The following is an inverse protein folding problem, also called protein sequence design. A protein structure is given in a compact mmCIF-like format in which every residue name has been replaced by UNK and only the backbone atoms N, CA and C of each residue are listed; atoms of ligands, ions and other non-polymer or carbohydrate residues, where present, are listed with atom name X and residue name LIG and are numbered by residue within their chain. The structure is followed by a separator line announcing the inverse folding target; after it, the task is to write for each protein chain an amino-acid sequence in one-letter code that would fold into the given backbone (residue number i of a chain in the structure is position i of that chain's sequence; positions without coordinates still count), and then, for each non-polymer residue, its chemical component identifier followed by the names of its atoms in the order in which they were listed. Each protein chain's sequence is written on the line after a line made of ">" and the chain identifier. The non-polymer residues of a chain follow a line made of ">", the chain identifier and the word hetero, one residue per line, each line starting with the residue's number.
data_IF_895736795040
#
_entry.id   IF_895736795040
#
_cell.length_a   1.000
_cell.length_b   1.000
_cell.length_c   1.000
_cell.angle_alpha   90.00
_cell.angle_beta   90.00
_cell.angle_gamma   90.00
#
_symmetry.space_group_name_H-M   'P 1'
#
loop_
_entity.id
_entity.type
_entity.pdbx_description
1 polymer ?
#
# COMPACT_ATOMS: atom_id res chain seq x y z
N UNK A 1 -26.22 5.92 -4.36
CA UNK A 1 -25.64 6.92 -4.65
C UNK A 1 -26.25 7.59 -5.18
N UNK A 2 -27.75 8.01 -5.32
CA UNK A 2 -28.85 8.66 -5.49
C UNK A 2 -29.01 9.83 -4.72
N UNK A 3 -28.53 8.81 -3.33
CA UNK A 3 -28.61 9.75 -1.53
C UNK A 3 -27.69 10.85 -1.39
N UNK A 4 -26.12 9.90 -2.15
CA UNK A 4 -24.53 10.80 -1.37
C UNK A 4 -25.31 12.34 -2.79
N UNK A 5 -25.64 12.02 -4.13
CA UNK A 5 -26.02 13.21 -5.21
C UNK A 5 -27.00 14.05 -4.26
N UNK A 6 -28.21 13.55 -3.79
CA UNK A 6 -28.99 14.74 -3.11
C UNK A 6 -28.74 15.48 -2.41
N UNK A 7 -27.98 14.71 -1.25
CA UNK A 7 -27.34 14.99 0.07
C UNK A 7 -26.01 16.04 -0.64
N UNK A 8 -25.24 16.13 -1.39
CA UNK A 8 -24.41 17.15 -2.11
C UNK A 8 -24.66 18.39 -2.54
N UNK A 9 -26.36 18.25 -3.31
CA UNK A 9 -26.85 18.98 -3.70
C UNK A 9 -27.34 19.93 -2.42
N UNK A 10 -27.84 19.29 -1.34
CA UNK A 10 -28.23 20.26 -0.30
C UNK A 10 -27.36 20.96 0.43
N UNK A 11 -26.18 20.56 0.12
CA UNK A 11 -25.15 21.05 0.97
C UNK A 11 -24.45 22.16 -0.14
N UNK A 12 -24.18 22.25 -1.16
CA UNK A 12 -23.61 23.08 -2.43
C UNK A 12 -24.87 24.02 -2.24
N UNK A 13 -26.25 24.00 -2.00
CA UNK A 13 -27.26 24.68 -1.47
C UNK A 13 -27.06 26.10 -1.01
N UNK A 14 -26.39 25.16 0.33
CA UNK A 14 -26.32 25.94 1.50
C UNK A 14 -24.90 26.67 1.65
N UNK A 15 -25.25 28.36 1.40
CA UNK A 15 -24.20 29.01 0.85
C UNK A 15 -23.55 29.09 2.60
N UNK A 16 -23.27 28.62 3.79
CA UNK A 16 -22.97 28.54 5.10
C UNK A 16 -21.97 27.46 4.98
N UNK A 17 -22.29 26.46 3.88
CA UNK A 17 -21.24 25.17 3.65
C UNK A 17 -19.71 26.07 3.38
N UNK A 18 -19.94 26.92 2.85
CA UNK A 18 -18.59 27.52 1.54
C UNK A 18 -18.09 28.38 2.72
N UNK A 19 -18.80 29.04 3.71
CA UNK A 19 -17.99 29.90 4.84
C UNK A 19 -17.56 29.14 6.23
N UNK A 20 -18.47 27.87 6.22
CA UNK A 20 -17.78 26.79 7.22
C UNK A 20 -16.20 25.99 6.72
N UNK A 21 -16.45 25.99 5.74
CA UNK A 21 -14.63 25.74 4.83
C UNK A 21 -13.05 26.95 5.21
N UNK A 22 -13.69 27.78 5.22
CA UNK A 22 -12.65 28.46 6.18
C UNK A 22 -11.49 29.48 4.92
N UNK A 23 -11.96 29.52 3.66
CA UNK A 23 -11.05 29.73 2.91
C UNK A 23 -10.82 31.03 2.98
N UNK A 24 -10.04 31.22 3.05
CA UNK A 24 -9.28 33.02 3.11
C UNK A 24 -8.77 33.18 1.78
N UNK A 25 -9.32 33.96 0.76
CA UNK A 25 -7.81 33.63 -0.71
C UNK A 25 -6.93 34.45 -0.09
N UNK A 26 -5.61 33.56 0.27
CA UNK A 26 -4.69 34.10 0.97
C UNK A 26 -3.75 33.17 1.68
N UNK A 27 -4.26 31.94 1.92
CA UNK A 27 -4.14 31.38 3.10
C UNK A 27 -3.69 29.63 2.04
N UNK A 28 -3.17 29.43 0.89
CA UNK A 28 -2.32 28.98 -0.41
C UNK A 28 -1.40 29.36 -0.71
N UNK A 29 0.05 29.31 -1.02
CA UNK A 29 0.98 29.50 -1.40
C UNK A 29 1.02 29.53 -2.68
N UNK A 30 -0.01 29.09 -3.86
CA UNK A 30 -0.76 29.17 -4.80
C UNK A 30 -2.21 29.78 -5.19
N UNK A 31 -2.38 30.77 -5.80
CA UNK A 31 -3.36 31.75 -5.83
C UNK A 31 -4.40 30.89 -7.21
N UNK A 32 -5.00 29.75 -6.62
CA UNK A 32 -6.00 29.01 -8.05
C UNK A 32 -7.12 30.66 -7.44
N UNK A 33 -7.61 31.23 -8.91
CA UNK A 33 -8.83 31.73 -9.05
C UNK A 33 -10.19 30.64 -8.20
N UNK A 34 -11.37 31.39 -8.10
CA UNK A 34 -12.17 30.58 -7.37
C UNK A 34 -12.42 29.54 -8.42
N UNK A 35 -12.25 28.38 -8.50
CA UNK A 35 -13.39 27.09 -9.34
C UNK A 35 -14.80 26.63 -8.73
N UNK A 36 -15.43 27.90 -9.93
CA UNK A 36 -16.77 27.67 -9.76
C UNK A 36 -16.91 26.19 -10.24
N UNK A 37 -17.83 25.44 -9.69
CA UNK A 37 -18.08 23.87 -10.11
C UNK A 37 -19.68 24.26 -10.51
N UNK A 38 -19.82 24.00 -11.66
CA UNK A 38 -21.18 24.48 -12.07
C UNK A 38 -22.48 23.34 -12.42
N UNK A 39 -21.57 21.81 -12.40
CA UNK A 39 -22.28 20.72 -12.56
C UNK A 39 -21.26 19.56 -11.31
N UNK A 40 -22.37 18.67 -10.68
CA UNK A 40 -21.89 17.47 -10.40
C UNK A 40 -20.86 16.66 -10.99
N UNK A 41 -20.82 17.01 -12.51
CA UNK A 41 -19.80 16.00 -13.12
C UNK A 41 -18.45 17.01 -13.47
N UNK A 42 -18.31 17.97 -13.57
CA UNK A 42 -16.97 18.46 -13.06
C UNK A 42 -16.59 18.61 -11.79
N UNK A 43 -17.85 18.26 -10.99
CA UNK A 43 -17.08 18.29 -9.39
C UNK A 43 -16.46 16.79 -8.94
N UNK A 44 -16.91 15.72 -10.17
CA UNK A 44 -16.43 14.56 -10.07
C UNK A 44 -14.84 14.50 -10.42
N UNK A 45 -14.98 15.23 -12.22
CA UNK A 45 -13.91 15.22 -12.94
C UNK A 45 -12.53 15.91 -12.12
N UNK A 46 -13.04 17.03 -11.39
CA UNK A 46 -12.14 17.46 -10.61
C UNK A 46 -11.36 16.21 -9.29
N UNK A 47 -12.79 15.97 -8.28
CA UNK A 47 -12.28 15.11 -7.63
C UNK A 47 -11.41 13.48 -8.19
N UNK A 48 -11.79 12.76 -9.21
CA UNK A 48 -11.47 11.61 -10.18
C UNK A 48 -9.78 11.94 -10.57
N UNK A 49 -9.47 13.47 -11.49
CA UNK A 49 -8.28 13.42 -12.30
C UNK A 49 -7.57 14.90 -12.03
N UNK A 50 -7.90 15.40 -10.64
CA UNK A 50 -7.10 16.58 -10.14
C UNK A 50 -6.02 15.97 -8.84
N UNK A 51 -5.76 14.92 -8.11
CA UNK A 51 -5.60 14.28 -6.53
C UNK A 51 -5.05 13.18 -6.69
N UNK A 52 -3.91 13.43 -7.28
CA UNK A 52 -2.89 12.03 -6.62
C UNK A 52 -1.79 13.35 -5.99
N UNK A 53 -2.21 13.89 -4.93
CA UNK A 53 -0.77 14.83 -3.92
C UNK A 53 -0.77 15.21 -2.80
N UNK A 54 -0.08 14.52 -1.99
CA UNK A 54 -0.38 14.46 -0.74
C UNK A 54 -1.04 15.11 0.32
N UNK A 55 -1.42 16.73 -0.28
CA UNK A 55 -1.63 17.94 1.02
C UNK A 55 -2.89 18.20 1.34
N UNK A 56 -3.84 17.57 -0.10
CA UNK A 56 -5.06 18.05 0.22
C UNK A 56 -5.94 17.05 0.99
N UNK A 57 -5.25 15.34 1.28
CA UNK A 57 -5.93 14.20 1.78
C UNK A 57 -6.53 14.75 3.26
N UNK A 58 -5.64 15.54 4.24
CA UNK A 58 -6.51 16.11 5.70
C UNK A 58 -7.32 16.94 5.69
N UNK A 59 -7.52 17.71 4.69
CA UNK A 59 -8.89 18.33 4.19
C UNK A 59 -10.31 17.70 3.99
N UNK A 60 -9.86 16.70 2.72
CA UNK A 60 -10.81 15.80 2.20
C UNK A 60 -11.19 14.78 3.16
N UNK A 61 -10.46 14.35 3.46
CA UNK A 61 -11.01 13.38 4.90
C UNK A 61 -11.63 14.13 5.69
N UNK A 62 -11.81 15.14 6.22
CA UNK A 62 -12.30 15.92 7.59
C UNK A 62 -14.14 16.58 6.66
N UNK A 63 -13.53 16.51 4.93
CA UNK A 63 -15.04 16.98 4.37
C UNK A 63 -15.67 15.54 3.95
N UNK A 64 -15.25 14.35 3.81
CA UNK A 64 -16.05 12.86 3.41
C UNK A 64 -16.45 13.07 5.19
N UNK A 65 -15.56 12.70 6.45
CA UNK A 65 -16.35 12.37 7.09
C UNK A 65 -17.34 13.24 7.44
N UNK A 66 -17.38 14.31 7.63
CA UNK A 66 -18.85 15.32 7.50
C UNK A 66 -19.87 15.05 6.21
N UNK A 67 -19.57 15.09 5.44
CA UNK A 67 -20.64 14.33 3.92
C UNK A 67 -21.46 12.98 4.38
N UNK A 68 -20.69 12.47 4.83
CA UNK A 68 -20.99 10.65 4.75
C UNK A 68 -21.53 10.50 6.20
N UNK A 69 -21.66 10.95 7.04
CA UNK A 69 -22.34 10.90 8.05
C UNK A 69 -22.13 9.60 8.85
N UNK A 70 -20.82 8.72 9.70
CA UNK A 70 -20.83 7.68 9.97
C UNK A 70 -21.29 6.42 9.34
N UNK A 71 -20.68 5.92 7.90
CA UNK A 71 -21.09 4.56 7.33
C UNK A 71 -21.36 3.80 8.87
N UNK A 72 -22.25 3.19 9.34
CA UNK A 72 -21.86 2.48 10.06
C UNK A 72 -21.46 0.66 9.41
N UNK A 73 -20.33 0.95 9.74
CA UNK A 73 -19.62 -0.47 9.51
C UNK A 73 -21.39 -1.61 9.18
N UNK A 74 -21.14 -2.04 7.33
CA UNK A 74 -22.31 -2.58 7.40
C UNK A 74 -20.99 -3.65 7.59
N UNK A 75 -22.14 -4.74 8.09
CA UNK A 75 -21.55 -6.18 8.29
C UNK A 75 -20.95 -6.91 6.82
N UNK A 76 -19.52 -6.97 7.14
CA UNK A 76 -19.21 -7.29 6.25
C UNK A 76 -19.43 -8.67 5.75
N UNK A 77 -20.29 -8.94 5.06
CA UNK A 77 -20.69 -10.35 4.96
C UNK A 77 -20.14 -11.31 3.81
N UNK A 78 -19.40 -12.38 4.13
CA UNK A 78 -19.00 -13.18 2.75
C UNK A 78 -19.44 -14.23 2.43
N UNK A 79 -20.27 -14.94 3.21
CA UNK A 79 -21.45 -16.19 3.11
C UNK A 79 -22.27 -16.08 4.28
N UNK A 80 -23.18 -16.90 3.88
CA UNK A 80 -23.85 -17.41 5.70
C UNK A 80 -22.97 -18.36 6.67
N UNK A 81 -22.15 -18.77 6.03
CA UNK A 81 -21.02 -19.50 7.04
C UNK A 81 -19.68 -18.96 7.21
N UNK A 82 -19.01 -18.24 6.39
CA UNK A 82 -17.86 -17.23 6.70
C UNK A 82 -18.24 -16.08 6.87
N UNK A 83 -17.99 -15.93 8.49
CA UNK A 83 -17.86 -14.49 9.18
C UNK A 83 -16.80 -13.57 9.34
N UNK A 84 -16.63 -12.13 8.75
CA UNK A 84 -15.87 -11.30 9.34
C UNK A 84 -15.59 -10.84 10.41
N UNK A 85 -14.63 -11.15 11.63
CA UNK A 85 -14.22 -11.23 12.80
C UNK A 85 -13.23 -10.16 12.86
N UNK A 86 -12.42 -9.27 12.32
CA UNK A 86 -11.64 -8.80 11.92
C UNK A 86 -11.38 -7.17 13.00
N UNK A 87 -11.14 -6.59 13.04
CA UNK A 87 -11.00 -4.89 13.44
C UNK A 87 -10.10 -4.12 12.96
N UNK A 88 -10.67 -3.09 12.79
CA UNK A 88 -10.32 -1.37 12.51
C UNK A 88 -9.52 -0.79 13.27
N UNK A 89 -8.32 -0.87 13.28
CA UNK A 89 -7.27 0.05 14.39
C UNK A 89 -7.44 1.46 13.37
N UNK A 90 -7.73 2.25 13.94
CA UNK A 90 -7.84 3.68 13.65
C UNK A 90 -7.42 4.92 14.32
N UNK A 91 -6.45 4.45 15.29
CA UNK A 91 -5.72 4.76 16.15
C UNK A 91 -4.14 4.46 16.56
N UNK A 92 -3.70 3.86 15.28
CA UNK A 92 -2.28 3.80 15.15
C UNK A 92 -1.88 4.67 13.95
N UNK A 93 -1.10 5.37 14.50
CA UNK A 93 -0.09 6.58 14.02
C UNK A 93 1.30 5.83 12.79
N UNK A 94 1.90 4.40 12.68
CA UNK A 94 2.80 4.00 12.33
C UNK A 94 2.64 2.23 12.10
N UNK A 95 2.36 2.24 10.57
CA UNK A 95 2.22 0.18 10.50
C UNK A 95 4.13 -0.03 10.45
N UNK A 96 4.15 -1.01 11.34
CA UNK A 96 5.02 -1.52 11.39
C UNK A 96 6.43 -0.34 12.15
N UNK A 97 5.92 0.86 12.66
CA UNK A 97 6.66 1.48 13.41
C UNK A 97 7.48 2.80 12.24
N UNK A 98 6.86 2.40 11.01
CA UNK A 98 7.52 3.31 9.94
C UNK A 98 7.06 3.76 8.76
N UNK A 99 5.65 3.13 8.62
CA UNK A 99 4.84 3.82 7.66
C UNK A 99 3.53 4.03 8.06
N UNK A 100 3.22 5.49 7.86
CA UNK A 100 2.26 6.46 8.06
C UNK A 100 1.02 5.73 7.55
N UNK A 101 0.12 5.72 8.82
CA UNK A 101 -1.35 5.16 7.91
C UNK A 101 -2.65 5.80 8.78
N UNK A 102 -2.34 7.15 7.76
CA UNK A 102 -3.47 8.23 8.59
C UNK A 102 -5.01 7.39 8.08
N UNK A 103 -5.37 6.60 7.65
CA UNK A 103 -7.08 6.09 7.91
C UNK A 103 -6.82 4.76 8.27
N UNK A 104 -5.98 4.24 9.32
CA UNK A 104 -5.90 3.41 10.30
C UNK A 104 -5.58 2.29 9.44
N UNK A 105 -5.51 0.67 9.90
CA UNK A 105 -5.60 -0.08 9.42
C UNK A 105 -6.35 -1.29 9.69
N UNK A 106 -6.61 -2.16 8.90
CA UNK A 106 -7.79 -3.87 9.50
C UNK A 106 -6.90 -4.51 9.40
N UNK A 107 -6.98 -5.31 10.77
CA UNK A 107 -6.68 -6.87 11.20
C UNK A 107 -7.72 -7.19 10.79
N UNK A 108 -7.39 -8.68 9.53
CA UNK A 108 -8.76 -8.94 8.88
C UNK A 108 -8.53 -10.70 9.62
N UNK A 109 -9.53 -11.32 10.27
CA UNK A 109 -9.47 -12.52 10.65
C UNK A 109 -11.07 -12.99 10.55
N UNK A 110 -11.14 -13.90 10.13
CA UNK A 110 -12.23 -14.95 9.80
C UNK A 110 -12.72 -16.23 10.00
N UNK A 111 -14.08 -16.55 10.70
CA UNK A 111 -14.70 -17.25 11.06
C UNK A 111 -15.52 -18.41 10.20
N UNK A 112 -15.22 -19.54 10.24
CA UNK A 112 -15.87 -20.73 9.21
C UNK A 112 -16.68 -21.12 10.31
N UNK A 113 -17.84 -21.08 10.30
CA UNK A 113 -18.91 -22.19 10.89
C UNK A 113 -19.71 -23.06 10.10
N UNK A 114 -19.18 -24.53 10.85
CA UNK A 114 -19.30 -26.03 10.23
C UNK A 114 -19.37 -26.60 11.28
N UNK A 115 -19.80 -27.97 10.83
CA UNK A 115 -19.57 -29.33 11.19
C UNK A 115 -18.35 -29.36 12.48
N UNK A 116 -16.58 -29.15 12.49
CA UNK A 116 -15.88 -27.68 12.59
C UNK A 116 -15.63 -26.54 12.20
N UNK A 117 -15.29 -25.99 13.68
CA UNK A 117 -15.60 -24.17 13.36
C UNK A 117 -13.99 -24.14 13.15
N UNK A 118 -13.12 -23.47 12.30
CA UNK A 118 -12.24 -22.56 12.23
C UNK A 118 -12.11 -21.21 11.98
N UNK A 119 -10.73 -21.05 13.03
CA UNK A 119 -10.44 -19.16 13.14
C UNK A 119 -9.42 -18.77 11.93
N UNK A 120 -9.32 -18.20 11.12
CA UNK A 120 -8.96 -17.93 10.04
C UNK A 120 -7.63 -16.57 10.87
N UNK A 121 -6.33 -16.87 11.20
CA UNK A 121 -5.49 -16.16 11.64
C UNK A 121 -6.50 -15.37 13.47
N UNK A 122 -5.49 -14.41 13.74
CA UNK A 122 -5.86 -13.33 14.55
C UNK A 122 -5.78 -11.92 14.63
N UNK A 123 -5.64 -10.89 15.14
CA UNK A 123 -5.46 -9.62 15.00
C UNK A 123 -4.11 -9.29 15.89
N UNK A 124 -3.92 -7.83 16.17
CA UNK A 124 -2.99 -7.61 16.41
C UNK A 124 -3.39 -7.44 18.52
N UNK A 125 -2.17 -7.14 19.32
CA UNK A 125 -2.79 -7.41 20.58
C UNK A 125 -3.21 -5.71 20.73
N UNK A 126 -2.98 -4.54 19.99
CA UNK A 126 -3.36 -3.92 20.05
C UNK A 126 -5.29 -3.32 20.05
N UNK A 127 -5.50 -4.42 19.80
CA UNK A 127 -7.30 -4.52 19.40
C UNK A 127 -7.40 -5.55 19.94
N UNK A 128 -6.91 -6.52 20.81
CA UNK A 128 -6.93 -7.62 21.42
C UNK A 128 -8.39 -8.01 21.91
N UNK A 129 -9.29 -7.05 22.70
CA UNK A 129 -10.18 -7.21 23.54
C UNK A 129 -11.57 -7.11 22.58
N UNK A 130 -11.27 -6.01 21.55
CA UNK A 130 -12.56 -6.10 20.25
C UNK A 130 -12.58 -7.10 19.11
N UNK A 131 -10.50 -7.74 18.78
CA UNK A 131 -11.48 -8.75 18.69
C UNK A 131 -12.06 -10.08 19.13
N UNK A 132 -11.52 -10.37 20.55
CA UNK A 132 -12.17 -11.38 21.01
C UNK A 132 -13.70 -11.12 20.89
N UNK A 133 -14.09 -10.03 21.40
CA UNK A 133 -16.03 -9.93 21.19
C UNK A 133 -16.55 -9.82 20.21
N UNK A 134 -15.70 -9.80 19.10
CA UNK A 134 -16.27 -10.31 17.73
C UNK A 134 -16.20 -11.66 17.38
N UNK A 135 -15.24 -12.81 17.96
CA UNK A 135 -15.19 -13.70 18.14
C UNK A 135 -15.98 -14.34 18.55
N UNK A 136 -16.10 -13.81 20.14
CA UNK A 136 -17.45 -14.28 20.93
C UNK A 136 -18.96 -14.69 20.84
N UNK A 137 -18.99 -13.19 19.82
CA UNK A 137 -20.04 -12.55 19.34
C UNK A 137 -20.65 -13.78 18.16
N UNK A 138 -19.64 -13.92 16.97
CA UNK A 138 -20.17 -15.12 15.40
C UNK A 138 -19.59 -16.40 16.39
N UNK A 139 -19.20 -16.45 17.39
CA UNK A 139 -19.42 -18.21 17.83
C UNK A 139 -20.43 -18.70 18.71
N UNK A 140 -21.10 -17.61 19.17
CA UNK A 140 -22.78 -17.58 19.93
C UNK A 140 -22.61 -18.68 21.06
N UNK A 141 -21.51 -19.17 21.51
CA UNK A 141 -21.07 -20.04 23.01
C UNK A 141 -21.23 -21.27 22.23
N UNK A 142 -20.38 -21.26 20.81
CA UNK A 142 -19.57 -22.64 20.01
C UNK A 142 -18.52 -22.57 20.76
N UNK A 143 -17.65 -23.59 20.61
CA UNK A 143 -16.04 -23.46 20.43
C UNK A 143 -15.50 -23.61 19.40
N UNK A 144 -14.45 -23.08 18.59
CA UNK A 144 -13.66 -23.39 17.82
C UNK A 144 -12.63 -24.60 18.01
N UNK A 145 -13.18 -25.19 16.85
CA UNK A 145 -12.09 -27.02 17.10
C UNK A 145 -10.52 -26.48 16.12
N UNK A 146 -10.17 -25.28 15.06
CA UNK A 146 -8.83 -25.21 14.77
C UNK A 146 -8.70 -23.45 14.80
N UNK A 147 -7.56 -23.15 15.02
CA UNK A 147 -7.27 -21.92 14.90
C UNK A 147 -6.15 -22.04 13.69
N UNK A 148 -6.37 -21.43 12.40
CA UNK A 148 -5.46 -21.10 11.50
C UNK A 148 -4.26 -20.38 10.99
N UNK A 149 -3.09 -20.52 11.20
CA UNK A 149 -2.16 -19.25 11.46
C UNK A 149 -1.58 -19.53 9.74
N UNK A 150 -2.06 -18.65 9.32
CA UNK A 150 -1.33 -17.90 7.66
C UNK A 150 0.07 -17.01 7.80
N UNK A 151 0.38 -16.91 8.85
CA UNK A 151 0.99 -15.60 8.93
C UNK A 151 1.65 -15.25 10.39
N UNK A 152 2.58 -15.65 10.88
CA UNK A 152 3.12 -15.39 12.44
C UNK A 152 3.91 -13.91 12.56
N UNK A 153 3.61 -12.61 11.91
CA UNK A 153 3.84 -11.23 12.08
C UNK A 153 2.53 -10.91 13.29
N UNK A 154 3.55 -10.63 14.23
CA UNK A 154 2.66 -10.17 15.54
C UNK A 154 1.39 -9.36 15.27
N UNK A 155 1.09 -8.79 13.95
CA UNK A 155 -0.32 -7.95 14.40
C UNK A 155 -1.27 -9.15 13.38
N UNK A 156 -1.17 -10.22 12.98
CA UNK A 156 -2.15 -11.15 12.87
C UNK A 156 -1.97 -12.65 13.77
N UNK A 157 -0.29 -12.55 14.39
CA UNK A 157 -0.85 -13.34 15.49
C UNK A 157 -0.67 -12.89 16.67
N UNK A 158 -0.80 -11.96 17.16
CA UNK A 158 -0.21 -11.40 18.69
C UNK A 158 -1.56 -12.07 19.60
N UNK A 159 -2.71 -12.49 19.31
CA UNK A 159 -3.55 -13.24 20.46
C UNK A 159 -3.58 -14.59 19.82
N UNK A 160 -2.52 -15.69 19.38
CA UNK A 160 -2.42 -17.25 19.20
C UNK A 160 -2.88 -17.62 20.53
N UNK A 161 -1.93 -16.86 21.20
CA UNK A 161 -0.89 -17.46 22.44
C UNK A 161 -2.54 -17.19 23.41
N UNK A 162 -3.32 -16.42 23.86
CA UNK A 162 -4.73 -15.86 24.40
C UNK A 162 -5.40 -16.73 23.81
N UNK A 163 -5.27 -16.89 22.85
CA UNK A 163 -6.49 -17.92 22.50
C UNK A 163 -6.95 -19.31 22.39
N UNK A 164 -5.55 -19.87 22.25
CA UNK A 164 -5.13 -21.00 23.02
C UNK A 164 -5.16 -21.37 23.93
N UNK A 165 -4.77 -20.36 24.97
CA UNK A 165 -5.50 -20.61 26.51
C UNK A 165 -7.23 -20.44 26.51
N UNK A 166 -7.58 -19.95 25.86
CA UNK A 166 -9.32 -19.92 26.37
C UNK A 166 -9.80 -21.32 25.29
N UNK A 167 -9.00 -21.55 24.59
CA UNK A 167 -10.19 -22.89 24.19
C UNK A 167 -8.94 -24.03 23.97
N UNK A 168 -8.80 -24.36 25.22
CA UNK A 168 -7.77 -25.40 25.51
C UNK A 168 -8.01 -26.51 24.39
N UNK A 169 -9.16 -26.97 23.71
CA UNK A 169 -9.16 -28.22 23.06
C UNK A 169 -9.01 -27.76 21.36
N UNK A 170 -9.04 -26.51 21.18
CA UNK A 170 -8.65 -25.84 19.77
C UNK A 170 -7.27 -26.18 19.46
N UNK A 171 -7.02 -27.17 18.08
CA UNK A 171 -5.92 -27.55 17.35
C UNK A 171 -5.54 -26.24 16.76
N UNK A 172 -4.07 -25.86 16.54
CA UNK A 172 -3.60 -24.52 15.75
C UNK A 172 -2.16 -25.37 14.57
N UNK A 173 -3.41 -24.72 14.15
CA UNK A 173 -3.15 -25.63 12.50
C UNK A 173 -1.66 -24.63 12.11
N UNK A 174 -0.53 -25.18 11.56
CA UNK A 174 0.55 -24.73 11.29
C UNK A 174 1.17 -25.17 10.32
N UNK A 175 2.37 -24.79 9.53
CA UNK A 175 2.93 -25.20 8.80
C UNK A 175 4.15 -25.93 9.37
N UNK A 176 5.38 -26.72 8.87
CA UNK A 176 6.40 -26.79 9.23
C UNK A 176 7.52 -25.74 9.84
N UNK A 177 7.26 -24.69 8.76
CA UNK A 177 8.58 -23.32 9.22
C UNK A 177 7.38 -22.83 10.13
N UNK A 178 6.59 -22.87 10.25
CA UNK A 178 5.63 -21.79 11.45
C UNK A 178 5.67 -22.46 12.73
N UNK A 179 5.68 -23.83 12.51
CA UNK A 179 5.85 -25.08 13.63
C UNK A 179 7.41 -24.42 14.64
N UNK A 180 8.55 -24.34 13.92
CA UNK A 180 9.80 -23.84 13.99
C UNK A 180 10.06 -22.59 14.81
N UNK A 181 8.91 -21.70 13.93
CA UNK A 181 8.98 -20.14 14.32
C UNK A 181 7.98 -20.02 14.99
N UNK A 182 7.24 -20.54 15.47
CA UNK A 182 5.93 -20.15 16.89
C UNK A 182 6.80 -20.09 18.38
N UNK A 183 7.65 -20.82 18.87
CA UNK A 183 8.10 -21.07 19.77
C UNK A 183 9.39 -19.84 20.12
N UNK A 184 9.49 -19.11 19.46
CA UNK A 184 10.00 -17.95 19.36
C UNK A 184 9.28 -16.99 19.98
N UNK A 185 7.80 -16.84 19.66
CA UNK A 185 6.64 -16.01 19.99
C UNK A 185 5.42 -16.12 21.19
N UNK A 186 5.38 -17.92 21.37
CA UNK A 186 4.68 -18.15 22.05
C UNK A 186 5.05 -19.44 22.86
N UNK A 187 4.81 -19.63 23.85
CA UNK A 187 4.41 -21.10 24.82
C UNK A 187 3.82 -21.73 24.66
N UNK A 188 3.54 -23.29 23.13
CA UNK A 188 2.64 -23.99 23.24
C UNK A 188 2.94 -25.18 23.04
N UNK A 189 1.96 -25.80 23.74
CA UNK A 189 2.52 -27.42 23.50
C UNK A 189 2.46 -28.25 22.14
N UNK A 190 3.31 -29.31 21.64
CA UNK A 190 3.74 -29.51 20.42
C UNK A 190 2.42 -30.45 20.00
N UNK A 191 1.89 -30.74 20.96
CA UNK A 191 0.35 -31.96 20.63
C UNK A 191 -1.00 -31.04 20.23
N UNK A 192 -1.21 -29.29 20.35
CA UNK A 192 -1.87 -28.73 20.52
C UNK A 192 -1.74 -27.96 18.13
N UNK A 193 -0.55 -28.68 17.54
CA UNK A 193 -0.05 -28.07 16.78
C UNK A 193 -0.62 -29.56 15.86
N UNK A 194 -0.98 -29.04 14.58
CA UNK A 194 -1.67 -29.63 13.74
C UNK A 194 -1.12 -29.51 12.53
N UNK A 195 0.17 -30.25 11.84
CA UNK A 195 1.06 -29.80 11.09
C UNK A 195 0.68 -29.74 9.47
N UNK A 196 0.87 -28.85 8.78
CA UNK A 196 -0.14 -28.91 7.50
C UNK A 196 1.30 -28.35 6.27
N UNK A 197 0.76 -29.13 4.96
CA UNK A 197 1.77 -28.60 4.00
C UNK A 197 1.30 -29.01 2.88
N UNK A 198 1.89 -28.49 1.29
CA UNK A 198 1.33 -28.29 0.25
C UNK A 198 0.83 -29.56 -0.13
N UNK A 199 -0.53 -28.59 -0.53
CA UNK A 199 -1.55 -29.41 -1.37
C UNK A 199 -2.63 -30.36 -0.38
N UNK A 200 -2.11 -30.49 1.14
CA UNK A 200 -2.71 -30.80 2.23
C UNK A 200 -4.66 -30.00 2.71
N UNK A 201 -5.45 -31.48 2.47
CA UNK A 201 -6.66 -30.77 2.69
C UNK A 201 -7.22 -30.77 4.41
N UNK A 202 -7.86 -30.17 4.83
CA UNK A 202 -8.63 -30.03 6.06
C UNK A 202 -9.91 -29.83 5.66
N UNK A 203 -11.05 -31.02 6.30
CA UNK A 203 -12.17 -30.83 6.01
C UNK A 203 -12.99 -30.71 7.06
N UNK A 204 -13.87 -29.53 6.97
CA UNK A 204 -14.52 -28.81 8.69
C UNK A 204 -16.22 -29.42 8.70
N UNK A 205 -16.21 -30.06 7.30
CA UNK A 205 -17.67 -30.32 7.42
C UNK A 205 -17.48 -30.52 5.89
N UNK A 206 -18.81 -29.82 5.43
CA UNK A 206 -19.48 -28.94 4.38
C UNK A 206 -18.16 -28.12 3.28
N UNK A 207 -17.16 -27.42 4.14
CA UNK A 207 -16.14 -26.69 3.75
C UNK A 207 -15.04 -27.62 3.88
N UNK A 208 -14.35 -27.48 3.01
CA UNK A 208 -12.46 -27.86 2.84
C UNK A 208 -11.65 -27.16 2.65
N UNK A 209 -10.57 -26.40 3.17
CA UNK A 209 -9.83 -25.90 3.21
C UNK A 209 -8.42 -26.92 2.59
N UNK A 210 -7.46 -26.04 1.28
CA UNK A 210 -6.89 -26.58 1.02
C UNK A 210 -5.42 -25.48 1.13
N UNK A 211 -4.24 -26.07 1.21
CA UNK A 211 -3.34 -24.91 1.87
C UNK A 211 -2.01 -25.03 0.73
N UNK A 212 -1.69 -24.12 0.50
CA UNK A 212 -0.68 -23.46 -0.41
C UNK A 212 0.24 -22.57 0.33
N UNK A 213 1.69 -23.00 0.42
CA UNK A 213 2.59 -22.72 0.66
C UNK A 213 3.13 -21.67 0.17
N UNK A 214 3.27 -20.56 0.64
CA UNK A 214 3.23 -18.68 -0.15
C UNK A 214 5.07 -18.40 1.11
N UNK A 215 6.08 -18.80 0.69
CA UNK A 215 7.44 -18.56 1.15
C UNK A 215 7.57 -16.62 0.83
N UNK A 216 8.04 -16.52 1.90
CA UNK A 216 8.61 -15.09 1.21
C UNK A 216 7.54 -13.97 0.94
N UNK A 217 6.26 -14.58 0.99
CA UNK A 217 5.06 -13.48 0.55
C UNK A 217 4.51 -12.91 2.00
N UNK A 218 5.05 -12.25 2.81
CA UNK A 218 6.34 -11.62 2.52
C UNK A 218 7.47 -12.34 3.68
N UNK A 219 7.17 -13.14 4.60
CA UNK A 219 7.63 -14.33 5.82
C UNK A 219 7.70 -15.26 5.42
N UNK A 220 8.99 -16.40 5.55
CA UNK A 220 9.42 -17.65 4.68
C UNK A 220 8.17 -18.90 5.00
N UNK A 221 7.79 -18.24 6.19
CA UNK A 221 6.60 -19.24 6.82
C UNK A 221 4.91 -19.37 5.96
N UNK A 222 4.80 -18.28 5.60
CA UNK A 222 3.22 -17.56 4.54
C UNK A 222 3.14 -19.11 3.93
N UNK A 223 1.16 -19.28 4.57
CA UNK A 223 0.63 -20.18 3.65
C UNK A 223 -0.99 -19.20 3.18
N UNK A 224 -1.38 -19.70 2.24
CA UNK A 224 -2.29 -19.13 2.24
C UNK A 224 -3.57 -20.67 1.70
N UNK A 225 -5.23 -20.52 1.68
CA UNK A 225 -5.62 -21.19 2.08
C UNK A 225 -6.84 -21.11 0.79
N UNK A 226 -7.49 -21.75 0.18
CA UNK A 226 -8.62 -22.20 -0.28
C UNK A 226 -9.40 -22.70 0.16
N UNK A 227 -10.48 -22.01 0.31
CA UNK A 227 -12.06 -22.64 1.00
C UNK A 227 -12.48 -23.07 -0.88
N UNK A 228 -12.81 -24.30 -0.68
CA UNK A 228 -13.34 -25.43 -1.74
C UNK A 228 -14.36 -25.05 -1.92
N UNK A 229 -15.63 -24.73 -1.17
CA UNK A 229 -17.12 -24.86 -1.70
C UNK A 229 -16.80 -23.46 -2.09
N UNK A 230 -16.77 -22.40 -1.03
CA UNK A 230 -17.31 -21.41 -1.85
C UNK A 230 -16.41 -20.55 -2.68
N UNK A 231 -15.21 -21.25 -3.02
CA UNK A 231 -13.87 -20.68 -3.65
C UNK A 231 -13.50 -19.31 -3.38
N UNK A 232 -13.07 -19.38 -1.93
CA UNK A 232 -12.37 -18.51 -1.41
C UNK A 232 -11.08 -18.36 -1.19
N UNK A 233 -10.57 -17.71 -1.50
CA UNK A 233 -8.67 -17.59 -0.97
C UNK A 233 -8.62 -16.30 0.06
N UNK A 234 -7.94 -17.61 1.06
CA UNK A 234 -7.51 -16.76 2.51
C UNK A 234 -6.46 -16.38 1.79
N UNK A 235 -5.71 -15.21 1.48
CA UNK A 235 -4.54 -14.46 0.62
C UNK A 235 -3.08 -14.17 1.78
N UNK A 236 -3.38 -14.27 3.23
CA UNK A 236 -2.80 -13.45 4.23
C UNK A 236 -2.32 -12.45 3.99
N UNK A 237 -1.07 -11.69 3.93
CA UNK A 237 -0.90 -10.67 3.34
C UNK A 237 -1.42 -9.96 1.79
N UNK A 238 -1.12 -11.23 1.08
CA UNK A 238 -1.19 -11.15 -0.54
C UNK A 238 -2.52 -10.12 -0.91
N UNK A 239 -2.87 -9.19 -1.51
CA UNK A 239 -4.06 -8.26 -2.03
C UNK A 239 -4.41 -7.22 -0.97
N UNK A 240 -3.75 -7.07 -0.17
CA UNK A 240 -3.62 -6.72 1.34
C UNK A 240 -3.47 -4.77 0.66
N UNK A 241 -3.94 -3.69 1.37
CA UNK A 241 -3.66 -2.62 1.31
C UNK A 241 -3.64 -2.30 3.01
N UNK A 242 -3.18 -0.79 2.87
CA UNK A 242 -3.09 0.21 4.21
C UNK A 242 -4.68 0.71 4.00
N UNK A 243 -4.74 1.04 5.38
CA UNK A 243 -6.50 1.72 5.53
C UNK A 243 -7.33 1.14 6.13
N UNK A 244 -8.00 1.30 6.85
CA UNK A 244 -9.19 0.67 7.69
C UNK A 244 -10.59 0.39 6.58
N UNK A 245 -10.99 -0.88 6.43
CA UNK A 245 -12.01 -1.34 5.94
C UNK A 245 -13.43 0.15 5.56
N UNK A 246 -13.32 1.01 6.66
CA UNK A 246 -13.91 2.25 6.63
C UNK A 246 -13.62 3.22 5.74
N UNK A 247 -12.00 2.96 5.79
CA UNK A 247 -11.42 4.19 4.92
C UNK A 247 -12.54 4.42 3.18
N UNK A 248 -12.42 5.22 2.64
CA UNK A 248 -13.03 5.15 1.21
C UNK A 248 -11.91 5.69 0.52
N UNK A 249 -11.05 4.67 -0.16
CA UNK A 249 -10.04 5.06 -0.81
C UNK A 249 -9.91 3.88 -2.21
N UNK A 250 -9.15 4.43 -2.74
CA UNK A 250 -8.62 3.51 -4.07
C UNK A 250 -7.90 2.70 -3.50
N UNK A 251 -8.39 1.24 -4.12
CA UNK A 251 -7.67 0.07 -3.87
C UNK A 251 -5.81 -0.11 -4.38
N UNK A 252 -6.11 0.17 -5.33
CA UNK A 252 -4.80 0.70 -6.32
C UNK A 252 -3.71 1.51 -5.24
N UNK A 253 -3.90 2.57 -4.72
CA UNK A 253 -3.10 3.33 -4.52
C UNK A 253 -2.55 3.04 -3.26
N UNK A 254 -3.40 2.62 -2.36
CA UNK A 254 -2.90 2.20 -1.19
C UNK A 254 -2.27 0.67 -1.17
N UNK A 255 -2.76 -0.60 -2.18
CA UNK A 255 -2.31 -1.44 -2.42
C UNK A 255 -1.15 -1.57 -2.91
N UNK A 256 -0.69 -0.68 -3.66
CA UNK A 256 0.63 -0.49 -4.17
C UNK A 256 1.67 -0.12 -3.37
N UNK A 257 1.20 1.13 -2.54
CA UNK A 257 2.33 1.24 -1.23
C UNK A 257 2.24 0.02 -0.45
N UNK A 258 1.50 -0.47 -0.10
CA UNK A 258 1.01 -1.30 0.81
C UNK A 258 2.40 -2.79 0.37
N UNK A 259 2.18 -3.07 -1.20
CA UNK A 259 2.68 -4.03 -2.16
C UNK A 259 4.22 -3.92 -2.18
N UNK A 260 4.84 -2.96 -2.77
CA UNK A 260 6.07 -2.14 -2.65
C UNK A 260 7.03 -2.06 -1.06
N UNK A 261 6.43 -1.28 -0.09
CA UNK A 261 6.79 -1.62 0.65
C UNK A 261 6.93 -2.39 1.75
N UNK A 262 6.28 -3.70 1.75
CA UNK A 262 6.28 -4.68 2.33
C UNK A 262 6.93 -6.10 1.90
N UNK A 263 6.00 -6.49 0.50
CA UNK A 263 6.61 -7.69 -0.34
C UNK A 263 7.62 -7.32 -1.30
N UNK A 264 7.49 -6.06 -1.80
CA UNK A 264 7.60 -5.84 -3.27
C UNK A 264 9.51 -6.50 -3.55
N UNK A 265 10.43 -6.87 -2.65
CA UNK A 265 11.85 -7.13 -2.49
C UNK A 265 11.61 -8.53 -3.11
N UNK A 266 10.29 -9.55 -2.93
CA UNK A 266 10.20 -10.81 -3.47
C UNK A 266 8.70 -10.76 -4.22
N UNK A 267 9.14 -10.30 -5.58
CA UNK A 267 8.24 -10.50 -6.73
C UNK A 267 8.27 -11.51 -7.54
N UNK A 268 9.68 -12.07 -7.60
CA UNK A 268 9.70 -13.44 -7.64
C UNK A 268 8.76 -14.89 -7.42
N UNK A 269 8.70 -14.61 -5.51
CA UNK A 269 7.71 -15.27 -4.91
C UNK A 269 6.46 -14.79 -5.09
N UNK A 270 5.99 -13.39 -5.28
CA UNK A 270 4.51 -13.60 -4.90
C UNK A 270 4.45 -13.75 -6.59
N UNK A 271 4.74 -13.63 -7.60
CA UNK A 271 4.85 -14.02 -9.18
C UNK A 271 4.44 -15.76 -8.93
N UNK A 272 4.84 -16.63 -8.53
CA UNK A 272 5.08 -17.95 -8.01
C UNK A 272 4.08 -18.56 -7.71
N UNK A 273 3.68 -17.56 -6.31
CA UNK A 273 2.25 -17.75 -5.84
C UNK A 273 0.78 -17.42 -6.80
N UNK A 274 0.92 -16.42 -7.50
CA UNK A 274 -0.12 -15.74 -8.67
C UNK A 274 -0.12 -17.77 -9.40
N UNK A 275 1.36 -17.74 -9.94
CA UNK A 275 1.27 -19.03 -10.86
C UNK A 275 0.00 -20.38 -9.78
N UNK A 276 0.32 -20.46 -8.62
CA UNK A 276 -0.22 -21.86 -8.22
C UNK A 276 -1.90 -21.49 -8.16
N UNK A 277 -2.00 -20.17 -7.93
CA UNK A 277 -3.46 -19.65 -7.94
C UNK A 277 -4.16 -19.56 -9.25
N UNK A 278 -3.66 -19.67 -9.89
CA UNK A 278 -4.28 -19.45 -11.71
C UNK A 278 -4.74 -20.64 -12.23
N UNK A 279 -4.42 -22.14 -11.23
CA UNK A 279 -5.55 -22.97 -11.52
C UNK A 279 -6.50 -23.37 -10.51
N UNK A 280 -7.35 -22.40 -9.48
CA UNK A 280 -8.21 -22.27 -9.20
C UNK A 280 -9.05 -21.42 -9.52
N UNK A 281 -10.48 -21.82 -8.96
CA UNK A 281 -11.69 -20.90 -9.51
C UNK A 281 -11.97 -20.18 -8.42
N UNK A 282 -11.29 -18.90 -8.17
CA UNK A 282 -11.53 -18.33 -7.16
C UNK A 282 -12.42 -17.12 -7.39
N UNK A 283 -13.42 -16.63 -6.40
CA UNK A 283 -14.45 -16.00 -6.57
C UNK A 283 -14.84 -15.04 -5.42
N UNK A 284 -13.92 -15.45 -4.90
CA UNK A 284 -13.35 -13.98 -3.63
C UNK A 284 -11.97 -14.39 -3.34
N UNK A 285 -11.11 -13.13 -2.57
CA UNK A 285 -10.25 -13.00 -2.06
C UNK A 285 -10.28 -12.54 -0.64
N UNK A 286 -10.17 -12.83 0.51
CA UNK A 286 -9.91 -12.54 2.01
C UNK A 286 -8.55 -12.22 2.10
N UNK A 287 -8.07 -10.98 2.68
CA UNK A 287 -6.85 -10.67 2.93
C UNK A 287 -6.83 -10.23 4.11
N UNK A 288 -5.64 -10.34 5.06
CA UNK A 288 -5.33 -9.86 6.17
C UNK A 288 -5.27 -8.56 6.53
N UNK A 289 -5.38 -7.64 5.22
CA UNK A 289 -5.73 -5.81 5.32
C UNK A 289 -6.15 -5.58 4.52
N UNK A 290 -6.91 -5.07 4.44
CA UNK A 290 -8.12 -4.69 3.49
C UNK A 290 -9.05 -5.11 3.10
N UNK A 291 -10.19 -4.59 2.06
CA UNK A 291 -11.64 -5.12 1.42
C UNK A 291 -11.55 -6.54 1.16
N UNK A 292 -12.12 -7.18 1.42
CA UNK A 292 -12.42 -8.51 0.60
C UNK A 292 -12.92 -8.34 -1.08
N UNK A 293 -12.38 -8.97 -1.83
CA UNK A 293 -12.14 -8.81 -3.18
C UNK A 293 -13.01 -9.99 -3.30
N UNK A 294 -14.60 -9.52 -4.05
CA UNK A 294 -15.09 -10.53 -4.79
C UNK A 294 -15.53 -9.95 -6.23
N UNK A 295 -15.54 -8.76 -6.65
CA UNK A 295 -15.69 -7.93 -7.99
C UNK A 295 -14.32 -7.83 -8.96
N UNK A 296 -14.50 -7.99 -10.00
CA UNK A 296 -13.35 -7.44 -10.83
C UNK A 296 -12.33 -8.29 -10.47
N UNK A 297 -12.10 -9.88 -10.15
CA UNK A 297 -10.84 -10.06 -9.40
C UNK A 297 -9.87 -10.31 -10.53
N UNK A 298 -9.85 -10.17 -11.69
CA UNK A 298 -8.71 -10.07 -13.01
C UNK A 298 -8.33 -8.57 -13.00
N UNK A 299 -9.11 -7.52 -11.84
CA UNK A 299 -8.07 -6.04 -12.31
C UNK A 299 -7.09 -6.32 -10.97
N UNK A 300 -7.84 -7.01 -9.94
CA UNK A 300 -6.61 -6.95 -8.76
C UNK A 300 -5.93 -7.84 -8.99
N UNK A 301 -5.71 -9.09 -9.58
CA UNK A 301 -4.56 -9.99 -10.12
C UNK A 301 -3.92 -9.54 -10.87
N UNK A 302 -4.03 -8.74 -12.48
CA UNK A 302 -3.24 -8.44 -13.06
C UNK A 302 -2.62 -7.26 -12.67
N UNK A 303 -2.78 -6.47 -11.25
CA UNK A 303 -2.02 -5.39 -10.29
C UNK A 303 -0.59 -6.35 -10.32
N UNK A 304 -0.89 -7.07 -9.16
CA UNK A 304 -0.49 -8.21 -8.59
C UNK A 304 0.51 -8.48 -9.68
N UNK A 305 0.25 -8.96 -10.83
CA UNK A 305 1.32 -9.85 -11.81
C UNK A 305 1.60 -8.37 -12.15
N UNK A 306 1.57 -7.34 -12.63
CA UNK A 306 2.69 -6.12 -12.99
C UNK A 306 3.67 -5.90 -12.12
N UNK A 307 3.16 -5.87 -10.71
CA UNK A 307 4.21 -5.11 -9.43
C UNK A 307 5.02 -6.24 -9.55
N UNK A 308 4.67 -7.79 -9.63
CA UNK A 308 5.66 -9.16 -8.81
C UNK A 308 6.47 -8.96 -9.97
N UNK A 309 6.50 -8.45 -11.18
CA UNK A 309 7.09 -8.92 -12.84
C UNK A 309 8.41 -7.81 -12.28
N UNK A 310 8.12 -6.47 -11.90
CA UNK A 310 8.87 -5.05 -11.30
C UNK A 310 8.44 -4.37 -12.95
N UNK A 311 7.60 -4.57 -13.52
CA UNK A 311 7.12 -3.92 -14.70
C UNK A 311 6.79 -2.11 -14.42
N UNK A 312 6.83 -1.14 -15.08
CA UNK A 312 5.97 -0.29 -15.02
C UNK A 312 4.58 0.04 -15.18
N UNK A 313 3.74 0.43 -14.16
CA UNK A 313 2.13 0.45 -14.26
C UNK A 313 1.87 1.23 -15.27
N UNK A 314 2.56 2.47 -15.09
CA UNK A 314 2.07 3.69 -15.76
C UNK A 314 3.19 4.27 -16.57
N UNK A 315 3.15 4.79 -17.95
CA UNK A 315 3.79 5.40 -18.76
C UNK A 315 3.87 7.03 -17.91
N UNK A 316 4.99 7.18 -17.50
CA UNK A 316 5.31 8.85 -16.72
C UNK A 316 6.88 8.93 -16.60
N UNK A 317 6.83 9.61 -15.49
CA UNK A 317 8.12 10.23 -15.13
C UNK A 317 7.67 10.71 -13.63
N UNK A 318 8.28 9.59 -12.70
CA UNK A 318 8.63 10.59 -11.23
C UNK A 318 9.43 11.17 -10.99
N UNK A 319 9.51 12.21 -10.75
CA UNK A 319 11.11 13.05 -10.03
C UNK A 319 10.80 13.22 -8.51
N UNK A 320 11.63 12.48 -8.40
CA UNK A 320 11.79 12.57 -6.37
C UNK A 320 13.50 13.74 -6.12
N UNK A 321 12.99 14.61 -5.64
CA UNK A 321 13.81 15.44 -5.21
C UNK A 321 14.31 15.85 -3.72
N UNK A 322 15.50 16.05 -3.29
CA UNK A 322 16.34 16.22 -2.08
C UNK A 322 16.62 17.96 -2.36
N UNK A 323 15.85 19.12 -1.50
CA UNK A 323 16.21 20.12 -1.35
C UNK A 323 16.25 20.83 0.20
N UNK A 324 17.63 21.59 0.42
CA UNK A 324 17.88 22.17 1.89
C UNK A 324 16.95 23.58 1.84
N UNK A 325 17.42 24.54 0.78
CA UNK A 325 17.33 25.52 1.13
C UNK A 325 15.85 26.25 -0.41
N UNK A 326 15.10 25.11 -0.92
CA UNK A 326 14.62 25.43 -1.84
C UNK A 326 14.89 25.54 -3.63
N UNK A 327 16.40 25.46 -3.25
CA UNK A 327 16.75 26.00 -4.76
C UNK A 327 16.95 24.43 -5.80
N UNK A 328 17.03 23.35 -5.45
CA UNK A 328 17.03 22.36 -5.90
C UNK A 328 15.35 22.08 -6.30
N UNK A 329 14.70 22.30 -5.34
CA UNK A 329 12.76 22.17 -5.30
C UNK A 329 12.70 22.87 -6.55
N UNK A 330 13.38 24.16 -6.67
CA UNK A 330 13.34 25.32 -8.17
C UNK A 330 13.24 24.23 -9.39
N UNK A 331 14.34 24.11 -9.17
CA UNK A 331 14.92 23.55 -10.61
C UNK A 331 14.14 21.79 -10.91
N UNK A 332 13.79 21.29 -9.54
CA UNK A 332 13.03 20.07 -10.04
C UNK A 332 11.87 20.23 -10.59
N UNK A 333 10.88 21.36 -9.73
CA UNK A 333 9.62 21.64 -10.30
C UNK A 333 9.79 22.43 -12.01
N UNK A 334 11.24 22.88 -12.00
CA UNK A 334 11.06 23.59 -13.31
C UNK A 334 11.56 22.36 -14.61
N UNK A 335 12.39 21.01 -13.94
CA UNK A 335 11.95 20.08 -14.56
C UNK A 335 11.22 19.54 -15.13
N UNK A 336 10.26 19.29 -14.14
CA UNK A 336 8.65 19.02 -14.66
C UNK A 336 7.87 19.46 -15.33
N UNK A 337 8.18 20.76 -15.60
CA UNK A 337 7.61 21.72 -16.38
C UNK A 337 7.80 21.26 -18.12
N UNK A 338 9.56 21.25 -18.02
CA UNK A 338 10.03 21.18 -19.24
C UNK A 338 9.72 19.67 -19.83
N UNK A 339 9.29 18.27 -18.98
CA UNK A 339 9.16 17.58 -18.94
C UNK A 339 7.93 17.24 -19.82
N UNK A 340 6.56 17.52 -19.19
CA UNK A 340 5.33 18.21 -19.58
C UNK A 340 5.16 18.20 -20.86
N UNK A 341 5.72 19.91 -21.37
CA UNK A 341 6.23 20.16 -22.49
C UNK A 341 7.03 19.49 -23.29
N UNK A 342 7.49 18.79 -23.28
CA UNK A 342 8.26 17.57 -23.65
C UNK A 342 7.22 16.47 -24.59
N UNK A 343 6.23 16.41 -23.40
CA UNK A 343 4.80 15.23 -24.42
C UNK A 343 5.31 14.16 -23.18
N UNK A 344 6.26 14.34 -21.77
CA UNK A 344 5.37 13.48 -20.62
C UNK A 344 4.19 13.08 -20.84
N UNK A 345 3.73 11.79 -21.01
CA UNK A 345 2.42 11.68 -20.67
C UNK A 345 1.70 12.00 -18.84
N UNK A 346 2.55 11.36 -18.16
CA UNK A 346 2.29 11.89 -16.62
C UNK A 346 3.78 12.56 -16.20
N UNK A 347 3.47 13.61 -15.21
CA UNK A 347 4.81 14.14 -14.71
C UNK A 347 4.40 13.99 -12.82
N UNK A 348 5.11 13.06 -12.13
CA UNK A 348 5.20 13.48 -10.45
C UNK A 348 6.08 13.75 -9.95
N UNK A 349 5.98 15.35 -9.55
CA UNK A 349 7.34 15.80 -8.64
C UNK A 349 6.98 15.83 -7.34
N UNK A 350 7.84 14.86 -6.36
CA UNK A 350 7.92 14.78 -5.14
C UNK A 350 9.34 15.41 -4.33
N UNK A 351 8.84 15.37 -3.27
CA UNK A 351 9.55 16.36 -2.03
C UNK A 351 9.95 15.04 -0.97
N UNK A 352 10.92 14.70 -1.07
CA UNK A 352 11.51 13.28 -0.47
C UNK A 352 11.60 13.97 1.24
N UNK A 353 11.72 15.47 1.53
CA UNK A 353 11.72 15.74 2.53
C UNK A 353 10.60 15.86 3.40
N UNK A 354 9.32 16.43 2.23
CA UNK A 354 8.54 16.35 3.14
C UNK A 354 7.03 15.78 2.84
N UNK A 355 7.12 14.55 1.89
CA UNK A 355 5.85 13.80 1.49
C UNK A 355 6.56 12.31 2.47
N UNK A 356 5.68 11.49 2.36
CA UNK A 356 5.91 10.20 2.80
C UNK A 356 6.50 9.20 1.66
N UNK A 357 7.95 8.74 2.38
CA UNK A 357 8.20 7.96 1.80
C UNK A 357 8.24 6.69 0.99
N UNK A 358 7.48 6.40 1.76
CA UNK A 358 6.12 5.11 1.72
C UNK A 358 5.52 5.25 0.06
N UNK A 359 5.20 6.50 0.09
CA UNK A 359 4.50 7.22 -1.06
C UNK A 359 5.68 7.52 -2.15
N UNK A 360 6.65 8.19 -1.95
CA UNK A 360 7.94 8.07 -3.11
C UNK A 360 8.55 6.85 -3.34
N UNK A 361 8.46 5.81 -2.91
CA UNK A 361 8.65 4.16 -2.84
C UNK A 361 8.07 3.88 -4.17
N UNK A 362 6.36 4.13 -3.87
CA UNK A 362 5.20 3.35 -4.85
C UNK A 362 5.25 4.10 -5.87
N UNK A 363 5.79 5.37 -6.18
CA UNK A 363 5.76 6.68 -7.16
C UNK A 363 7.00 5.94 -8.11
N UNK A 364 8.02 4.97 -7.58
CA UNK A 364 9.09 4.85 -7.98
C UNK A 364 9.01 3.80 -8.70
N UNK A 365 8.79 2.76 -8.29
CA UNK A 365 8.16 1.50 -9.21
C UNK A 365 6.97 1.59 -9.90
N UNK A 366 5.77 2.58 -9.76
CA UNK A 366 5.06 2.74 -10.90
C UNK A 366 5.29 3.28 -11.72
N UNK A 367 6.19 4.15 -11.70
CA UNK A 367 6.72 4.83 -13.50
C UNK A 367 7.51 4.61 -14.05
N UNK A 368 7.60 3.89 -15.64
CA UNK A 368 8.55 3.27 -16.16
C UNK A 368 9.82 4.75 -16.36
N UNK A 369 9.73 6.08 -15.74
CA UNK A 369 11.27 6.72 -15.62
C UNK A 369 11.18 7.30 -14.88
N UNK A 370 12.03 7.91 -13.89
CA UNK A 370 12.70 8.44 -12.53
C UNK A 370 13.56 9.52 -13.23
N UNK A 371 13.62 10.46 -12.58
CA UNK A 371 14.82 11.60 -12.12
C UNK A 371 14.78 11.65 -10.78
N UNK A 372 15.89 11.55 -10.48
CA UNK A 372 16.36 11.91 -8.91
C UNK A 372 17.28 13.33 -8.82
N UNK A 373 16.83 14.07 -8.22
CA UNK A 373 17.41 15.38 -8.12
C UNK A 373 17.75 15.72 -6.29
N UNK A 374 19.13 16.18 -5.99
CA UNK A 374 19.70 16.04 -4.90
C UNK A 374 20.39 16.89 -4.81
N UNK A 375 20.76 18.33 -3.83
CA UNK A 375 21.48 18.38 -3.20
C UNK A 375 22.99 18.01 -2.63
N UNK A 376 24.28 18.30 -2.88
CA UNK A 376 25.05 17.65 -2.13
C UNK A 376 25.73 18.58 -1.06
N UNK A 377 25.61 17.54 0.22
CA UNK A 377 25.97 17.89 1.16
C UNK A 377 27.14 16.90 1.92
N UNK A 378 27.69 17.54 2.75
CA UNK A 378 29.16 16.78 3.69
C UNK A 378 29.65 15.97 2.44
N UNK A 379 30.25 16.40 1.00
CA UNK A 379 30.91 15.61 0.23
C UNK A 379 30.03 14.27 0.10
N UNK A 380 28.45 14.43 0.07
CA UNK A 380 27.60 13.65 -0.30
C UNK A 380 26.15 13.23 -0.54
N UNK A 381 25.26 12.98 -0.47
CA UNK A 381 24.00 12.96 -0.68
C UNK A 381 23.29 13.83 0.34
N UNK A 382 22.44 14.19 0.12
CA UNK A 382 21.50 15.30 1.13
C UNK A 382 20.83 13.81 2.13
N UNK A 383 20.83 13.48 3.46
CA UNK A 383 20.25 12.41 4.00
C UNK A 383 19.43 12.20 3.22
N UNK A 384 17.78 12.24 3.19
CA UNK A 384 16.63 11.88 3.13
C UNK A 384 16.65 10.95 1.32
N UNK A 385 17.31 11.51 -0.13
CA UNK A 385 18.15 10.81 -0.69
C UNK A 385 18.78 9.87 -0.93
N UNK A 386 19.39 9.71 0.46
CA UNK A 386 20.09 8.54 0.83
C UNK A 386 19.32 7.57 0.67
N UNK A 387 18.26 7.35 1.94
CA UNK A 387 17.20 6.76 2.69
C UNK A 387 16.89 6.00 1.66
N UNK A 388 16.13 7.13 1.01
CA UNK A 388 15.33 6.44 -0.64
C UNK A 388 16.11 6.01 -1.55
N UNK A 389 17.18 6.14 -1.89
CA UNK A 389 18.26 5.10 -2.65
C UNK A 389 18.25 3.98 -1.97
N UNK A 390 18.76 4.17 -1.09
CA UNK A 390 18.55 2.09 0.05
C UNK A 390 17.46 1.64 0.05
N UNK A 391 16.18 2.62 0.72
CA UNK A 391 14.97 1.22 0.51
C UNK A 391 15.11 1.03 -0.94
N UNK A 392 15.29 2.02 -2.37
CA UNK A 392 15.16 0.99 -3.68
C UNK A 392 15.83 0.15 -3.51
N UNK A 393 17.24 -0.16 -3.58
CA UNK A 393 18.22 -1.18 -3.48
C UNK A 393 17.65 -2.01 -2.63
N UNK A 394 17.22 -2.02 -1.59
CA UNK A 394 16.79 -3.44 -0.59
C UNK A 394 15.49 -4.15 -1.13
N UNK A 395 14.40 -3.07 -2.31
CA UNK A 395 13.37 -3.67 -2.54
C UNK A 395 13.71 -3.93 -4.16
N UNK A 396 14.55 -4.76 -4.43
CA UNK A 396 14.99 -5.15 -5.21
C UNK A 396 14.68 -4.51 -6.80
N UNK A 397 14.25 -2.51 -7.02
CA UNK A 397 14.11 -1.49 -7.90
C UNK A 397 15.00 -1.82 -8.89
N UNK A 398 14.11 -2.12 -10.33
CA UNK A 398 14.84 -2.64 -11.21
C UNK A 398 14.38 -1.78 -12.32
N UNK A 399 14.47 -2.60 -14.03
CA UNK A 399 13.45 -2.10 -15.30
C UNK A 399 13.15 -0.77 -15.48
N UNK A 400 14.00 0.36 -15.35
CA UNK A 400 13.55 1.98 -15.16
C UNK A 400 14.65 2.51 -15.65
N UNK A 401 13.84 3.91 -16.49
CA UNK A 401 15.27 4.84 -17.21
C UNK A 401 15.36 5.65 -16.57
N UNK A 402 16.56 6.24 -16.26
CA UNK A 402 17.28 7.13 -14.80
C UNK A 402 17.77 8.25 -15.46
N UNK A 403 17.14 9.31 -14.79
CA UNK A 403 17.97 10.30 -15.11
C UNK A 403 18.34 11.29 -13.85
N UNK A 404 19.39 12.10 -13.91
CA UNK A 404 20.23 12.36 -12.81
C UNK A 404 20.12 14.29 -12.48
N UNK A 405 19.92 14.87 -11.77
CA UNK A 405 20.36 16.22 -11.52
C UNK A 405 20.89 16.41 -10.07
N UNK A 406 21.56 17.64 -9.91
CA UNK A 406 22.29 17.69 -8.69
C UNK A 406 22.23 19.82 -8.65
N UNK A 407 22.74 20.02 -7.30
CA UNK A 407 23.10 21.08 -6.75
C UNK A 407 24.21 20.88 -5.91
N UNK A 408 24.73 22.10 -6.28
CA UNK A 408 26.21 22.31 -5.40
C UNK A 408 27.05 23.29 -5.88
N UNK A 409 26.91 24.41 -4.89
CA UNK A 409 28.03 25.80 -4.99
C UNK A 409 29.65 25.71 -5.26
N UNK A 410 29.85 24.89 -4.75
CA UNK A 410 31.41 24.58 -4.83
C UNK A 410 31.36 22.80 -4.94
N UNK A 411 32.11 21.94 -5.66
CA UNK A 411 32.66 20.44 -5.62
C UNK A 411 31.08 19.36 -5.40
N UNK A 412 30.45 19.80 -6.69
CA UNK A 412 29.28 18.77 -6.80
C UNK A 412 29.47 17.39 -6.92
N UNK A 413 28.59 16.25 -6.19
CA UNK A 413 29.35 15.30 -6.56
C UNK A 413 27.91 14.32 -6.52
N UNK A 414 26.87 15.00 -6.37
CA UNK A 414 25.58 14.24 -6.02
C UNK A 414 24.78 13.28 -7.37
N UNK A 415 25.55 13.71 -8.09
CA UNK A 415 25.17 12.96 -9.61
C UNK A 415 25.46 12.03 -9.88
N UNK A 416 27.01 11.96 -9.41
CA UNK A 416 28.19 10.88 -9.42
C UNK A 416 27.33 9.94 -8.05
N UNK A 417 27.47 10.18 -7.35
CA UNK A 417 26.62 9.40 -5.91
C UNK A 417 25.20 8.37 -6.02
N UNK A 418 24.91 9.38 -6.93
CA UNK A 418 23.32 8.90 -7.24
C UNK A 418 23.40 7.84 -8.58
N UNK A 419 24.15 7.94 -9.53
CA UNK A 419 24.29 6.71 -10.38
C UNK A 419 25.31 5.96 -10.02
N UNK A 420 25.64 5.69 -9.17
CA UNK A 420 27.06 5.08 -8.70
C UNK A 420 25.93 4.11 -7.75
N UNK A 421 24.75 4.34 -7.07
CA UNK A 421 23.82 3.80 -6.32
C UNK A 421 22.94 2.79 -7.56
N UNK A 422 22.58 3.53 -8.26
CA UNK A 422 21.58 2.82 -9.86
C UNK A 422 22.28 1.79 -10.77
N UNK A 423 23.53 2.18 -11.03
CA UNK A 423 24.52 1.30 -11.76
C UNK A 423 24.40 -0.16 -10.97
N UNK A 424 24.14 -0.33 -9.18
CA UNK A 424 24.30 -1.45 -8.43
C UNK A 424 22.51 -2.27 -8.95
N UNK A 425 21.40 -1.53 -9.17
CA UNK A 425 20.23 -1.92 -9.57
C UNK A 425 20.34 -2.82 -10.57
N UNK A 426 19.14 -3.86 -11.24
CA UNK A 426 19.68 -4.56 -11.93
C UNK A 426 18.70 -3.38 -13.14
N UNK A 427 19.05 -4.17 -14.08
CA UNK A 427 18.05 -3.36 -15.84
C UNK A 427 17.91 -1.90 -15.47
N UNK A 428 18.57 -1.34 -15.50
CA UNK A 428 19.14 0.33 -15.22
C UNK A 428 19.32 0.82 -16.50
N UNK A 429 18.91 1.46 -17.24
CA UNK A 429 19.16 2.65 -18.41
C UNK A 429 19.20 3.24 -17.83
N UNK A 430 20.78 3.82 -17.60
CA UNK A 430 21.05 5.56 -16.87
C UNK A 430 21.09 6.40 -18.25
N UNK A 431 20.31 7.59 -17.97
CA UNK A 431 20.96 8.67 -19.16
C UNK A 431 22.65 9.00 -18.56
N UNK A 432 23.02 9.57 -20.26
CA UNK A 432 23.68 10.29 -19.95
C UNK A 432 24.40 11.88 -19.68
N UNK A 433 22.82 12.81 -20.44
CA UNK A 433 22.76 13.94 -19.88
C UNK A 433 22.29 14.33 -18.53
N UNK A 434 23.39 14.80 -18.00
CA UNK A 434 23.11 15.27 -15.91
C UNK A 434 22.84 16.76 -16.08
N UNK A 435 22.09 17.32 -15.21
CA UNK A 435 21.83 18.67 -14.91
C UNK A 435 22.75 18.83 -13.93
N UNK A 436 23.63 20.20 -13.55
CA UNK A 436 23.76 20.60 -12.69
C UNK A 436 23.55 22.01 -12.31
N UNK A 437 23.26 22.35 -11.34
CA UNK A 437 22.88 23.37 -10.85
C UNK A 437 24.29 24.16 -9.85
N UNK A 438 24.26 25.27 -9.95
CA UNK A 438 25.02 25.95 -9.17
C UNK A 438 24.34 26.84 -8.44
N UNK A 439 24.27 26.48 -7.12
CA UNK A 439 23.01 27.43 -6.42
C UNK A 439 21.96 27.96 -6.55
N UNK A 440 21.66 28.87 -7.27
CA UNK A 440 20.54 29.09 -7.71
C UNK A 440 20.38 28.98 -9.40
N UNK A 441 19.33 28.33 -9.93
CA UNK A 441 18.92 27.91 -11.15
C UNK A 441 18.87 28.89 -12.13
N UNK A 442 19.72 28.94 -13.22
CA UNK A 442 19.59 30.30 -14.22
C UNK A 442 19.33 29.53 -15.62
N UNK A 443 19.04 30.55 -16.50
CA UNK A 443 18.26 30.38 -17.97
C UNK A 443 19.09 29.33 -18.70
N UNK A 444 20.26 29.30 -18.81
CA UNK A 444 21.71 28.37 -19.32
C UNK A 444 21.02 27.34 -18.60
N UNK A 445 20.80 26.78 -17.24
CA UNK A 445 20.42 25.30 -17.31
C UNK A 445 19.50 25.19 -17.39
N UNK A 446 18.29 25.50 -18.07
CA UNK A 446 16.95 24.93 -18.91
C UNK A 446 17.44 24.04 -19.69
N UNK A 447 18.62 24.76 -20.93
CA UNK A 447 19.43 23.96 -21.70
C UNK A 447 19.78 22.26 -21.41
N UNK A 448 20.06 22.38 -20.01
CA UNK A 448 20.52 20.85 -19.73
C UNK A 448 19.26 20.23 -19.30
N UNK A 449 18.30 20.66 -18.60
CA UNK A 449 17.27 19.94 -18.43
C UNK A 449 16.36 19.45 -19.85
N UNK A 450 16.41 20.46 -21.15
CA UNK A 450 15.25 19.70 -22.61
C UNK A 450 16.36 18.51 -22.61
N UNK A 451 17.69 18.96 -23.04
CA UNK A 451 18.76 17.80 -23.35
C UNK A 451 18.68 16.39 -22.19
N UNK A 452 18.40 16.73 -21.51
CA UNK A 452 17.71 15.35 -20.13
C UNK A 452 16.54 14.82 -20.78
N UNK A 453 15.49 15.64 -21.06
CA UNK A 453 14.44 15.64 -20.73
C UNK A 453 14.21 14.49 -21.88
N UNK A 454 14.80 14.92 -23.20
CA UNK A 454 14.88 14.82 -24.77
C UNK A 454 15.64 13.01 -24.47
N UNK A 455 16.66 13.20 -23.69
CA UNK A 455 17.36 11.44 -23.64
C UNK A 455 16.43 10.79 -22.79
N UNK A 456 15.53 11.28 -21.67
CA UNK A 456 14.83 10.36 -20.79
C UNK A 456 13.68 10.10 -21.78
N UNK A 457 12.87 10.83 -22.11
CA UNK A 457 11.38 10.24 -22.93
C UNK A 457 12.06 9.57 -24.73
N UNK A 458 12.67 9.59 -24.80
CA UNK A 458 13.14 8.76 -26.13
C UNK A 458 13.30 7.52 -26.05
#
# INVERSE_FOLDING_TARGET
>A
MQEIIDRAKELLADKTVARVLGWKAGDLPYNPEPAYFETVESLKDFVYNGFCGANLSKYMILLKKQLLGGIKMADVKISDSIVYIGVDDKDIDLFESQYEVPNGVSYNSYLILDEKIAVMDTADMRVSDKWFENLEKALNGAVPDYLIVSHLEPDHAGNIKKAADKYPEMKIVVNSKSETMLPQFFEISADRLLIVKEGDELSLGSHTLQFFMAPMVHWPEVMVEYEVSEKILFSADGFGKFGALSADEDWACEARRYYFNIVGKYGAQAAALLKKAAGLDIQKICPLHGPILQENLAYYIGKYQVWSSYEAEDDGVFVAYASIHGNTAKAAKKLGEVLEAKGAKKVVVSDLSREDMAEAIEDAFRYDKIVVACATYDGGLFPVMQDFLYHLGHKNFQNKKVAFMENGSWAPVANKKMREAFEKMKNMTLCDNMVTIKSTMKEADVAQMEALADELLA
#
